data_IF_989196876131
#
_entry.id   IF_989196876131
#
_cell.length_a   1.000
_cell.length_b   1.000
_cell.length_c   1.000
_cell.angle_alpha   90.00
_cell.angle_beta   90.00
_cell.angle_gamma   90.00
#
_symmetry.space_group_name_H-M   'P 1'
#
loop_
_entity.id
_entity.type
_entity.pdbx_description
1 polymer ?
#
# COMPACT_ATOMS: atom_id res chain seq x y z
N UNK A 1 40.28 21.75 43.47
CA UNK A 1 39.91 23.21 44.17
C UNK A 1 39.37 24.26 43.12
N UNK A 2 37.52 24.64 43.18
CA UNK A 2 37.13 26.02 42.62
C UNK A 2 35.73 25.64 42.61
N UNK A 3 35.35 26.66 43.75
CA UNK A 3 33.66 26.28 43.74
C UNK A 3 32.98 27.59 42.99
N UNK A 4 31.68 27.54 42.99
CA UNK A 4 30.45 28.32 42.81
C UNK A 4 30.54 29.79 41.43
N UNK A 5 29.56 29.82 40.74
CA UNK A 5 28.78 30.69 40.77
C UNK A 5 27.01 30.40 39.80
N UNK A 6 26.07 30.37 41.14
CA UNK A 6 24.85 30.16 41.24
C UNK A 6 24.08 31.20 40.61
N UNK A 7 23.19 31.25 39.75
CA UNK A 7 22.36 32.79 39.75
C UNK A 7 20.78 31.71 38.93
N UNK A 8 20.11 31.54 40.06
CA UNK A 8 18.80 31.56 39.88
C UNK A 8 18.20 33.31 39.32
N UNK A 9 17.24 32.98 38.53
CA UNK A 9 15.84 34.05 38.72
C UNK A 9 14.87 33.19 38.04
N UNK A 10 13.06 33.55 38.82
CA UNK A 10 11.76 33.22 38.85
C UNK A 10 11.17 34.23 38.25
N UNK A 11 10.37 33.58 37.71
CA UNK A 11 8.55 33.95 37.38
C UNK A 11 8.38 35.27 37.53
N UNK A 12 7.27 36.01 36.62
CA UNK A 12 6.32 35.99 36.97
C UNK A 12 5.61 36.89 35.44
N UNK A 13 4.52 36.57 34.68
CA UNK A 13 2.74 36.67 35.31
C UNK A 13 2.00 37.70 35.04
N UNK A 14 0.84 38.00 33.97
CA UNK A 14 -0.45 38.53 33.86
C UNK A 14 -0.55 39.45 32.85
N UNK A 15 -1.30 39.82 32.39
CA UNK A 15 -2.41 40.58 32.42
C UNK A 15 -2.36 41.34 31.04
N UNK A 16 -3.30 41.98 30.16
CA UNK A 16 -4.97 41.48 29.96
C UNK A 16 -5.22 41.46 28.69
N UNK A 17 -6.82 40.85 28.36
CA UNK A 17 -7.50 41.33 28.17
C UNK A 17 -8.29 42.80 27.40
N UNK A 18 -8.82 43.34 26.68
CA UNK A 18 -9.88 42.46 25.80
C UNK A 18 -10.43 43.50 24.72
N UNK A 19 -11.60 43.44 23.39
CA UNK A 19 -12.55 43.44 23.55
C UNK A 19 -12.70 43.37 22.16
N UNK A 20 -13.61 42.23 21.27
CA UNK A 20 -14.62 42.56 20.26
C UNK A 20 -15.29 41.32 20.02
N UNK A 21 -16.99 41.16 20.35
CA UNK A 21 -17.59 40.49 19.58
C UNK A 21 -18.32 40.72 18.43
N UNK A 22 -18.30 39.59 17.82
CA UNK A 22 -19.40 39.49 16.61
C UNK A 22 -19.14 38.50 15.65
N UNK A 23 -20.90 37.28 15.75
CA UNK A 23 -21.49 36.84 14.82
C UNK A 23 -20.91 35.26 14.58
N UNK A 24 -21.40 34.63 15.29
CA UNK A 24 -22.16 33.21 14.88
C UNK A 24 -22.92 33.21 13.80
N UNK A 25 -21.76 32.89 12.66
CA UNK A 25 -22.45 32.20 11.00
C UNK A 25 -22.37 31.14 10.81
N UNK A 26 -23.61 30.60 11.07
CA UNK A 26 -23.65 28.85 11.01
C UNK A 26 -23.33 28.85 9.39
N UNK A 27 -21.82 28.45 9.11
CA UNK A 27 -21.74 28.04 8.12
C UNK A 27 -22.34 26.44 7.88
N UNK A 28 -23.77 26.62 6.92
CA UNK A 28 -24.10 24.89 6.36
C UNK A 28 -23.08 24.58 5.68
N UNK A 29 -22.89 23.22 6.35
CA UNK A 29 -22.25 22.05 5.63
C UNK A 29 -22.84 22.15 4.00
N UNK A 30 -22.21 22.06 2.83
CA UNK A 30 -22.59 21.76 1.69
C UNK A 30 -23.25 20.40 1.95
N UNK A 31 -24.53 20.31 1.72
CA UNK A 31 -24.95 18.94 1.47
C UNK A 31 -24.62 17.82 0.80
N UNK A 32 -23.82 16.58 1.39
CA UNK A 32 -23.87 15.66 0.38
C UNK A 32 -24.55 15.39 -1.12
N UNK A 33 -23.93 15.84 -1.44
CA UNK A 33 -24.25 15.49 -3.19
C UNK A 33 -24.36 13.85 -3.22
N UNK A 34 -25.34 13.71 -3.68
CA UNK A 34 -26.02 12.17 -3.48
C UNK A 34 -25.24 11.93 -4.60
N UNK A 35 -24.60 11.14 -4.57
CA UNK A 35 -23.35 10.38 -5.90
C UNK A 35 -24.45 10.03 -6.89
N UNK A 36 -24.26 10.94 -7.84
CA UNK A 36 -25.22 10.54 -9.49
C UNK A 36 -24.68 9.18 -9.99
N UNK A 37 -25.59 8.26 -10.40
CA UNK A 37 -25.54 7.01 -10.30
C UNK A 37 -24.48 7.05 -11.21
N UNK A 38 -23.17 6.63 -12.14
CA UNK A 38 -22.30 6.70 -12.48
C UNK A 38 -23.05 5.81 -14.23
N UNK A 39 -23.02 6.37 -15.46
CA UNK A 39 -23.82 6.14 -16.37
C UNK A 39 -23.45 4.96 -16.82
N UNK A 40 -24.19 3.84 -17.40
CA UNK A 40 -23.63 2.57 -17.89
C UNK A 40 -22.51 2.79 -18.57
N UNK A 41 -21.46 1.56 -17.85
CA UNK A 41 -20.49 1.71 -18.49
C UNK A 41 -20.26 0.55 -19.86
N UNK A 42 -19.87 1.16 -21.27
CA UNK A 42 -19.89 0.01 -22.22
C UNK A 42 -18.61 -0.79 -22.11
N UNK A 43 -17.27 -0.04 -21.26
CA UNK A 43 -15.81 -0.93 -21.41
C UNK A 43 -16.00 -1.11 -19.91
N UNK A 44 -14.83 -2.00 -19.77
CA UNK A 44 -14.21 -2.13 -18.24
C UNK A 44 -12.77 -1.18 -17.85
N UNK A 45 -13.23 -0.55 -17.11
CA UNK A 45 -12.33 0.27 -16.45
C UNK A 45 -11.95 0.15 -15.21
N UNK A 46 -10.46 0.57 -15.64
CA UNK A 46 -9.69 -0.04 -13.90
C UNK A 46 -9.32 0.99 -13.77
N UNK A 47 -9.63 1.65 -11.89
CA UNK A 47 -9.10 2.69 -11.16
C UNK A 47 -7.97 2.62 -10.64
N UNK A 48 -7.16 3.20 -10.44
CA UNK A 48 -5.90 3.18 -9.59
C UNK A 48 -5.99 3.54 -8.42
N UNK A 49 -5.32 2.99 -7.05
CA UNK A 49 -5.70 4.00 -5.77
C UNK A 49 -3.96 4.37 -5.36
N UNK A 50 -4.15 5.13 -4.41
CA UNK A 50 -2.53 5.64 -3.91
C UNK A 50 -1.50 4.07 -3.70
N UNK A 51 -0.18 4.19 -3.73
CA UNK A 51 0.66 2.80 -3.49
C UNK A 51 0.19 2.50 -1.53
N UNK A 52 -0.12 1.19 -1.54
CA UNK A 52 0.14 0.87 -0.17
C UNK A 52 1.12 0.94 0.67
N UNK A 53 1.47 1.39 1.71
CA UNK A 53 2.32 1.79 2.62
C UNK A 53 3.36 0.02 3.12
N UNK A 54 2.51 -0.66 3.09
CA UNK A 54 3.51 -1.78 3.41
C UNK A 54 4.19 -2.50 2.44
N UNK A 55 3.03 -2.54 1.15
CA UNK A 55 3.66 -3.73 -0.04
C UNK A 55 4.49 -2.61 -0.93
N UNK A 56 3.60 -0.90 -1.01
CA UNK A 56 4.16 -0.58 -1.94
C UNK A 56 3.31 -0.66 -3.75
N UNK A 57 2.87 -1.81 -3.72
CA UNK A 57 1.94 -2.46 -4.61
C UNK A 57 0.59 -1.12 -4.86
N UNK A 58 0.44 -0.94 -5.99
CA UNK A 58 -0.73 -0.11 -6.29
C UNK A 58 -1.93 -0.85 -6.21
N UNK A 59 -3.18 -0.66 -5.09
CA UNK A 59 -4.87 -1.44 -5.20
C UNK A 59 -5.20 -0.88 -6.66
N UNK A 60 -5.98 -1.86 -7.37
CA UNK A 60 -6.99 -1.45 -8.42
C UNK A 60 -8.04 -1.79 -8.27
N UNK A 61 -9.33 -1.35 -8.91
CA UNK A 61 -10.36 -1.68 -8.67
C UNK A 61 -11.19 -2.13 -9.99
N UNK A 62 -11.51 -3.32 -10.61
CA UNK A 62 -11.80 -3.33 -11.94
C UNK A 62 -13.39 -3.25 -12.01
N UNK A 63 -13.88 -1.96 -12.75
CA UNK A 63 -15.56 -1.58 -12.74
C UNK A 63 -15.71 -2.75 -14.17
N UNK A 64 -16.54 -3.56 -13.87
CA UNK A 64 -17.09 -4.43 -15.32
C UNK A 64 -18.08 -3.19 -16.15
N UNK A 65 -18.16 -3.83 -17.06
CA UNK A 65 -19.21 -2.93 -18.51
C UNK A 65 -20.30 -3.51 -17.81
N UNK A 66 -21.56 -2.47 -17.86
CA UNK A 66 -23.36 -2.75 -17.60
C UNK A 66 -23.83 -3.83 -18.54
N UNK A 67 -22.96 -4.56 -19.39
CA UNK A 67 -23.01 -5.70 -20.17
C UNK A 67 -22.01 -7.29 -20.53
N UNK A 68 -21.41 -6.89 -19.28
CA UNK A 68 -19.75 -7.69 -19.24
C UNK A 68 -20.61 -9.56 -19.47
N UNK A 69 -20.31 -10.48 -20.30
CA UNK A 69 -20.06 -11.64 -20.64
C UNK A 69 -19.55 -12.64 -19.67
N UNK A 70 -20.39 -13.83 -19.26
CA UNK A 70 -19.45 -14.65 -18.52
C UNK A 70 -17.79 -15.27 -18.41
N UNK A 71 -17.47 -14.71 -19.74
CA UNK A 71 -16.35 -15.00 -19.91
C UNK A 71 -15.19 -13.68 -19.61
N UNK A 72 -15.80 -12.43 -19.99
CA UNK A 72 -14.87 -11.30 -19.16
C UNK A 72 -15.27 -11.71 -18.09
N UNK A 73 -16.36 -11.53 -16.74
CA UNK A 73 -16.33 -11.72 -15.86
C UNK A 73 -15.10 -12.81 -14.95
N UNK A 74 -15.04 -14.03 -15.77
CA UNK A 74 -14.55 -15.36 -14.96
C UNK A 74 -13.07 -14.27 -15.63
N UNK A 75 -12.65 -13.79 -16.39
CA UNK A 75 -11.41 -13.49 -16.38
C UNK A 75 -10.59 -12.30 -15.92
N UNK A 76 -12.22 -11.43 -15.30
CA UNK A 76 -12.04 -10.07 -14.14
C UNK A 76 -11.86 -10.70 -12.97
N UNK A 77 -12.56 -11.93 -12.40
CA UNK A 77 -12.28 -12.75 -11.39
C UNK A 77 -10.83 -13.47 -10.75
N UNK A 78 -9.88 -13.86 -12.13
CA UNK A 78 -9.12 -14.18 -12.39
C UNK A 78 -7.90 -13.26 -11.50
N UNK A 79 -8.20 -11.90 -12.44
CA UNK A 79 -6.98 -10.91 -12.17
C UNK A 79 -6.74 -10.14 -10.98
N UNK A 80 -8.37 -10.51 -10.44
CA UNK A 80 -8.63 -9.66 -9.24
C UNK A 80 -7.70 -10.96 -7.76
N UNK A 81 -8.17 -11.96 -7.93
CA UNK A 81 -7.65 -13.21 -7.32
C UNK A 81 -6.12 -12.95 -7.34
N UNK A 82 -5.50 -13.39 -8.43
CA UNK A 82 -4.16 -13.02 -8.79
C UNK A 82 -3.42 -11.55 -8.10
N UNK A 83 -3.98 -10.37 -8.52
CA UNK A 83 -3.54 -9.24 -7.91
C UNK A 83 -3.51 -9.38 -6.29
N UNK A 84 -4.53 -9.83 -5.53
CA UNK A 84 -5.01 -10.43 -4.16
C UNK A 84 -3.45 -11.08 -3.58
N UNK A 85 -3.55 -12.06 -4.08
CA UNK A 85 -2.19 -13.44 -3.71
C UNK A 85 -0.98 -12.67 -4.21
N UNK A 86 -0.75 -11.80 -4.72
CA UNK A 86 0.44 -10.94 -4.86
C UNK A 86 0.53 -9.89 -3.44
N UNK A 87 -0.18 -8.86 -3.51
CA UNK A 87 -0.76 -7.83 -2.41
C UNK A 87 -0.36 -8.97 -0.98
N UNK A 88 -0.74 -10.46 -0.67
CA UNK A 88 -0.95 -11.08 0.70
C UNK A 88 0.24 -11.50 0.70
N UNK A 89 1.06 -11.66 -0.86
CA UNK A 89 2.65 -12.55 -0.57
C UNK A 89 4.15 -11.52 -0.43
N UNK A 90 3.20 -10.12 -0.69
CA UNK A 90 4.45 -9.22 -0.65
C UNK A 90 4.10 -8.46 0.96
N UNK A 91 3.01 -8.58 1.20
CA UNK A 91 2.37 -7.77 2.72
C UNK A 91 3.02 -8.89 4.02
N UNK A 92 3.27 -10.10 3.38
CA UNK A 92 3.71 -10.91 4.78
C UNK A 92 5.43 -11.00 4.53
N UNK A 93 6.25 -10.91 3.01
CA UNK A 93 7.49 -10.87 2.86
C UNK A 93 8.36 -9.66 3.46
N UNK A 94 6.95 -8.44 3.45
CA UNK A 94 7.65 -6.84 3.82
C UNK A 94 7.80 -7.08 5.48
N UNK A 95 6.48 -6.81 6.12
CA UNK A 95 6.42 -7.59 7.75
C UNK A 95 7.67 -8.25 7.94
N UNK A 96 7.99 -9.65 7.38
CA UNK A 96 8.95 -10.30 8.01
C UNK A 96 10.43 -9.45 8.00
N UNK A 97 10.60 -9.11 6.67
CA UNK A 97 11.79 -8.15 6.72
C UNK A 97 11.84 -6.57 7.28
N UNK A 98 10.96 -6.27 7.56
CA UNK A 98 11.29 -5.17 9.20
C UNK A 98 11.17 -5.93 10.41
N UNK A 99 10.45 -7.15 10.30
CA UNK A 99 10.77 -7.68 11.90
C UNK A 99 12.33 -7.73 12.45
N UNK A 100 12.58 -8.62 11.13
CA UNK A 100 14.26 -9.36 10.72
C UNK A 100 15.52 -7.96 10.58
N UNK A 101 15.00 -7.50 10.59
CA UNK A 101 15.98 -6.07 9.93
C UNK A 101 15.96 -5.35 11.45
N UNK A 102 14.47 -4.76 12.12
CA UNK A 102 15.02 -4.35 13.34
C UNK A 102 15.73 -5.15 14.22
N UNK A 103 15.34 -6.96 14.72
CA UNK A 103 16.31 -7.77 15.51
C UNK A 103 17.55 -7.74 14.77
N UNK A 104 18.09 -7.87 14.07
CA UNK A 104 19.37 -7.74 13.68
C UNK A 104 19.73 -6.56 13.70
N UNK A 105 19.35 -5.09 13.61
CA UNK A 105 19.90 -3.99 14.30
C UNK A 105 20.32 -4.11 15.82
N UNK A 106 19.07 -4.76 16.36
CA UNK A 106 18.70 -4.31 18.13
C UNK A 106 20.29 -5.58 18.68
N UNK A 107 20.60 -6.76 17.65
CA UNK A 107 21.63 -7.54 18.18
C UNK A 107 22.86 -7.05 17.67
N UNK A 108 22.74 -6.01 16.55
CA UNK A 108 24.10 -5.39 16.46
C UNK A 108 25.02 -3.75 17.81
N UNK A 109 23.14 -3.64 18.19
CA UNK A 109 23.09 -2.16 19.34
C UNK A 109 24.20 -3.36 20.25
N UNK A 110 23.90 -4.40 20.79
CA UNK A 110 24.22 -5.22 21.80
C UNK A 110 25.45 -5.88 21.28
N UNK A 111 26.31 -6.02 20.38
CA UNK A 111 27.14 -6.87 20.33
C UNK A 111 28.27 -5.69 19.84
N UNK A 112 28.24 -5.00 19.46
CA UNK A 112 28.87 -3.26 18.80
C UNK A 112 28.99 -2.52 19.42
N UNK A 113 28.20 -2.00 20.60
CA UNK A 113 27.71 -0.88 21.47
C UNK A 113 28.47 0.46 20.63
N UNK A 114 27.85 1.98 20.08
CA UNK A 114 28.35 2.48 19.85
C UNK A 114 28.57 2.41 18.37
N UNK A 115 28.63 1.58 18.10
CA UNK A 115 29.32 1.72 16.81
C UNK A 115 28.04 1.75 15.78
N UNK A 116 28.22 2.48 14.64
CA UNK A 116 27.25 3.02 13.76
C UNK A 116 26.72 2.06 12.56
N UNK A 117 25.41 2.09 12.51
CA UNK A 117 24.84 1.03 11.23
C UNK A 117 25.06 1.54 9.69
N UNK A 118 26.14 0.59 9.71
CA UNK A 118 27.03 0.87 8.67
C UNK A 118 26.17 0.32 7.33
N UNK A 119 26.23 0.49 5.75
CA UNK A 119 25.86 0.23 4.95
C UNK A 119 26.55 -1.23 4.43
N UNK A 120 27.43 -1.45 4.92
CA UNK A 120 28.18 -2.47 4.66
C UNK A 120 27.56 -3.82 5.60
N UNK A 121 27.74 -3.31 7.10
CA UNK A 121 27.09 -4.55 7.91
C UNK A 121 25.70 -4.95 7.67
N UNK A 122 24.86 -3.93 7.10
CA UNK A 122 23.27 -4.41 6.45
C UNK A 122 23.22 -4.90 5.28
N UNK A 123 24.17 -4.79 4.72
CA UNK A 123 24.63 -5.50 3.41
C UNK A 123 24.27 -7.05 3.67
N UNK A 124 25.47 -7.87 5.04
CA UNK A 124 25.42 -8.85 5.26
C UNK A 124 23.83 -9.07 5.43
N UNK A 125 23.59 -8.69 6.43
CA UNK A 125 22.17 -8.85 6.74
C UNK A 125 21.15 -9.36 5.75
N UNK A 126 21.32 -8.32 4.37
CA UNK A 126 20.40 -7.72 3.26
C UNK A 126 20.89 -10.04 2.52
N UNK A 127 22.03 -9.68 2.42
CA UNK A 127 22.26 -11.30 1.78
C UNK A 127 21.78 -12.13 2.36
N UNK A 128 21.42 -12.21 3.98
CA UNK A 128 21.29 -13.34 4.74
C UNK A 128 19.56 -13.34 4.55
N UNK A 129 19.01 -12.71 4.86
CA UNK A 129 17.62 -12.84 4.51
C UNK A 129 17.51 -13.20 3.39
N UNK A 130 17.96 -12.44 1.99
CA UNK A 130 18.05 -13.34 0.59
C UNK A 130 17.65 -14.53 0.64
N UNK A 131 19.16 -15.05 1.09
CA UNK A 131 19.78 -16.20 0.95
C UNK A 131 18.68 -17.48 1.93
N UNK A 132 18.09 -17.08 2.96
CA UNK A 132 17.41 -17.82 3.96
C UNK A 132 15.69 -18.09 3.30
N UNK A 133 15.19 -16.85 2.25
CA UNK A 133 13.77 -16.52 1.64
C UNK A 133 14.24 -17.44 0.36
N UNK A 134 14.79 -17.24 -0.08
CA UNK A 134 15.43 -18.10 -1.01
C UNK A 134 14.06 -19.18 -1.98
N UNK A 135 13.67 -20.59 -1.13
CA UNK A 135 13.18 -21.20 -1.83
C UNK A 135 11.52 -21.10 -2.00
N UNK A 136 11.33 -20.17 -0.27
CA UNK A 136 9.88 -18.86 -0.80
C UNK A 136 10.11 -18.21 -1.94
N UNK A 137 11.07 -17.57 -2.48
CA UNK A 137 10.51 -16.81 -3.39
C UNK A 137 10.79 -17.29 -4.80
N UNK A 138 11.53 -18.48 -4.76
CA UNK A 138 11.53 -19.15 -6.16
C UNK A 138 9.83 -19.72 -5.85
N UNK A 139 9.34 -20.86 -4.50
CA UNK A 139 8.10 -21.35 -5.06
C UNK A 139 6.96 -20.11 -5.60
N UNK A 140 7.23 -18.74 -5.03
CA UNK A 140 6.54 -17.99 -5.32
C UNK A 140 6.22 -17.40 -6.98
N UNK A 141 7.43 -17.35 -7.05
CA UNK A 141 7.80 -17.14 -8.62
C UNK A 141 6.96 -18.26 -9.67
N UNK A 142 7.27 -19.76 -9.13
CA UNK A 142 6.79 -20.46 -9.92
C UNK A 142 5.50 -20.59 -10.34
N UNK A 143 4.68 -19.87 -8.97
CA UNK A 143 3.31 -19.79 -8.67
C UNK A 143 2.52 -18.74 -9.80
N UNK A 144 3.60 -17.77 -9.29
CA UNK A 144 3.25 -16.39 -10.21
C UNK A 144 3.48 -16.33 -11.61
N UNK A 145 4.61 -17.37 -12.18
CA UNK A 145 3.99 -17.51 -13.55
C UNK A 145 2.99 -18.58 -14.22
N UNK A 146 2.67 -19.70 -13.34
CA UNK A 146 1.69 -20.65 -13.73
C UNK A 146 0.12 -19.55 -13.55
N UNK A 147 0.10 -19.11 -12.76
CA UNK A 147 -0.95 -17.73 -12.74
C UNK A 147 -1.21 -17.20 -14.11
N UNK A 148 0.01 -16.24 -14.20
CA UNK A 148 0.20 -15.40 -15.97
C UNK A 148 -0.29 -16.31 -16.46
N UNK A 149 0.21 -17.46 -17.07
CA UNK A 149 -0.22 -18.56 -18.11
C UNK A 149 -1.55 -19.18 -18.23
N UNK A 150 -2.05 -19.07 -17.04
CA UNK A 150 -3.03 -19.73 -17.34
C UNK A 150 -4.40 -19.02 -17.24
N UNK A 151 -4.05 -17.40 -17.77
CA UNK A 151 -4.99 -16.33 -17.73
C UNK A 151 -5.24 -16.33 -19.10
N UNK A 152 -4.26 -16.76 -20.17
CA UNK A 152 -3.97 -16.39 -21.67
C UNK A 152 -5.49 -16.93 -22.67
N UNK A 153 -5.70 -18.35 -22.12
CA UNK A 153 -7.06 -18.74 -22.89
C UNK A 153 -8.35 -17.68 -22.31
N UNK A 154 -8.54 -17.93 -20.49
CA UNK A 154 -9.36 -17.20 -20.53
C UNK A 154 -9.74 -15.59 -20.90
N UNK A 155 -8.46 -14.35 -20.80
CA UNK A 155 -7.81 -13.28 -21.51
C UNK A 155 -8.69 -13.92 -22.72
N UNK A 156 -8.15 -14.14 -23.99
CA UNK A 156 -8.43 -14.52 -25.45
C UNK A 156 -9.90 -14.61 -25.28
N UNK A 157 -10.43 -15.68 -24.57
CA UNK A 157 -11.99 -15.60 -24.86
C UNK A 157 -13.05 -14.62 -24.40
N UNK A 158 -12.65 -13.85 -22.92
CA UNK A 158 -13.13 -12.77 -22.84
C UNK A 158 -13.16 -11.39 -24.08
N UNK A 159 -11.66 -11.38 -24.43
CA UNK A 159 -11.54 -10.46 -25.68
C UNK A 159 -12.36 -11.03 -27.17
N UNK A 160 -12.60 -12.28 -27.44
CA UNK A 160 -13.33 -12.51 -28.42
C UNK A 160 -14.99 -12.07 -28.01
N UNK A 161 -15.41 -12.55 -27.11
CA UNK A 161 -16.86 -12.23 -26.31
C UNK A 161 -17.57 -10.79 -26.54
N UNK A 162 -16.12 -9.70 -26.04
CA UNK A 162 -16.09 -8.12 -25.84
C UNK A 162 -16.30 -7.78 -27.30
N UNK A 163 -15.42 -8.11 -28.29
CA UNK A 163 -15.02 -7.86 -29.90
C UNK A 163 -16.51 -8.30 -30.40
N UNK A 164 -17.01 -9.30 -30.29
CA UNK A 164 -18.41 -9.93 -31.06
C UNK A 164 -19.76 -9.32 -30.62
N UNK A 165 -19.45 -8.60 -29.33
CA UNK A 165 -20.80 -7.81 -28.82
C UNK A 165 -21.01 -6.52 -29.47
N UNK A 166 -19.55 -6.33 -29.56
CA UNK A 166 -19.11 -4.57 -30.13
C UNK A 166 -19.63 -4.62 -31.60
N UNK A 167 -19.20 -5.42 -32.55
CA UNK A 167 -18.97 -5.51 -33.83
C UNK A 167 -20.58 -6.33 -34.15
N UNK A 168 -20.99 -7.33 -33.69
CA UNK A 168 -22.47 -7.91 -34.17
C UNK A 168 -23.78 -7.72 -33.11
N UNK A 169 -23.35 -7.23 -31.79
CA UNK A 169 -24.42 -7.19 -30.84
C UNK A 169 -24.81 -5.70 -30.92
#
# INVERSE_FOLDING_TARGET
MLRLSVHQRSLSSLCGLAHRAAAAAATTAPTATAAATPAPQTIEIVRMGPPDHVTNLRPFEIIPAANESVAEREYREMRIAAAQGHDRFWRSNNTRFVQEKAAFEAELARTQPGQPITAETLSVFYKRFLDHNLPLHKAYNAEWWRINISMLVPAARATIARVRRQVFG
#
